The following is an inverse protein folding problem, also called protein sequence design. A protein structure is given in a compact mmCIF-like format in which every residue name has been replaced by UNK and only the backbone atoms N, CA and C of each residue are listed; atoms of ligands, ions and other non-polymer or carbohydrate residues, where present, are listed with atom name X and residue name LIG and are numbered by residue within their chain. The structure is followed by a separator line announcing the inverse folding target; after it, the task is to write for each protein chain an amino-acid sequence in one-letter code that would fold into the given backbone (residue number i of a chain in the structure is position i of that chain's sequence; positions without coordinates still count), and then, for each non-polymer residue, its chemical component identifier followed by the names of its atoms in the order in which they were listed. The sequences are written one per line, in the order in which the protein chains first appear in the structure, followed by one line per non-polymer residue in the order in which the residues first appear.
data_IF_405563021179
#
_entry.id   IF_405563021179
#
_cell.length_a   1.000
_cell.length_b   1.000
_cell.length_c   1.000
_cell.angle_alpha   90.00
_cell.angle_beta   90.00
_cell.angle_gamma   90.00
#
_symmetry.space_group_name_H-M   'P 1'
#
loop_
_entity.id
_entity.type
_entity.pdbx_description
1 polymer ?
#
# COMPACT_ATOMS: atom_id res chain seq x y z
N UNK A 1 48.94 8.25 53.36
CA UNK A 1 48.40 7.31 52.33
C UNK A 1 47.08 7.83 51.72
N UNK A 2 45.95 8.02 52.27
CA UNK A 2 45.05 8.12 51.78
C UNK A 2 44.27 8.80 50.48
N UNK A 3 45.25 9.27 49.91
CA UNK A 3 45.44 9.94 48.66
C UNK A 3 45.63 9.47 47.42
N UNK A 4 46.04 8.17 47.32
CA UNK A 4 46.48 7.55 46.04
C UNK A 4 45.62 6.67 45.52
N UNK A 5 44.31 6.49 46.44
CA UNK A 5 43.73 5.45 46.69
C UNK A 5 42.45 5.65 45.74
N UNK A 6 41.93 7.37 45.58
CA UNK A 6 40.87 7.74 44.97
C UNK A 6 41.65 7.63 43.36
N UNK A 7 42.80 8.00 42.94
CA UNK A 7 43.17 8.46 41.89
C UNK A 7 43.05 6.59 40.68
N UNK A 8 43.04 6.06 41.91
CA UNK A 8 42.43 4.35 41.03
C UNK A 8 41.32 4.17 40.46
N UNK A 9 40.38 4.48 41.51
CA UNK A 9 39.02 3.92 41.29
C UNK A 9 38.62 4.85 40.19
N UNK A 10 38.84 6.29 40.35
CA UNK A 10 38.26 7.20 38.84
C UNK A 10 38.98 6.93 37.35
N UNK A 11 40.30 5.94 37.47
CA UNK A 11 41.02 5.32 36.57
C UNK A 11 40.28 4.41 35.70
N UNK A 12 38.85 3.89 36.39
CA UNK A 12 38.50 2.28 36.44
C UNK A 12 37.64 2.65 35.78
N UNK A 13 37.06 3.90 35.86
CA UNK A 13 35.34 4.08 35.39
C UNK A 13 35.92 5.13 33.74
N UNK A 14 36.95 5.27 33.50
CA UNK A 14 36.72 5.99 32.10
C UNK A 14 37.23 5.07 31.42
N UNK A 15 37.37 3.55 31.41
CA UNK A 15 37.99 2.15 30.38
C UNK A 15 36.21 2.03 30.04
N UNK A 16 35.09 1.81 30.08
CA UNK A 16 34.20 1.20 29.96
C UNK A 16 33.41 2.05 28.94
N UNK A 17 33.65 3.32 28.38
CA UNK A 17 33.10 3.75 27.39
C UNK A 17 33.05 4.09 26.00
N UNK A 18 33.97 2.59 25.78
CA UNK A 18 34.42 2.43 24.54
C UNK A 18 33.66 1.54 23.88
N UNK A 19 32.99 1.85 22.65
CA UNK A 19 32.05 1.17 21.80
C UNK A 19 30.97 0.31 22.24
N UNK A 20 29.83 0.74 22.96
CA UNK A 20 28.44 0.59 22.71
C UNK A 20 27.57 0.80 21.62
N UNK A 21 27.81 -0.06 20.79
CA UNK A 21 26.71 -0.06 19.15
C UNK A 21 25.99 0.57 19.49
N UNK A 22 25.36 1.83 18.78
CA UNK A 22 23.95 2.44 18.74
C UNK A 22 22.95 1.59 18.14
N UNK A 23 22.00 1.98 18.16
CA UNK A 23 20.87 1.39 17.20
C UNK A 23 20.53 1.34 16.02
N UNK A 24 21.22 2.57 15.78
CA UNK A 24 21.23 3.21 14.13
C UNK A 24 22.28 2.44 13.56
N UNK A 25 23.81 1.21 14.18
CA UNK A 25 24.52 0.89 13.75
C UNK A 25 24.09 -0.81 13.43
N UNK A 26 22.91 -1.09 14.32
CA UNK A 26 22.40 -2.40 14.44
C UNK A 26 21.37 -2.39 13.22
N UNK A 27 20.59 -1.35 12.98
CA UNK A 27 19.50 -0.73 12.03
C UNK A 27 20.13 -0.81 10.71
N UNK A 28 21.59 -0.23 10.32
CA UNK A 28 22.46 -0.05 9.09
C UNK A 28 22.72 -1.33 8.58
N UNK A 29 23.68 -2.46 9.86
CA UNK A 29 24.07 -3.64 9.35
C UNK A 29 22.77 -4.81 9.08
N UNK A 30 21.42 -4.81 10.06
CA UNK A 30 21.08 -5.30 9.42
C UNK A 30 20.11 -5.04 8.15
N UNK A 31 20.19 -3.65 7.59
CA UNK A 31 19.74 -3.61 6.37
C UNK A 31 20.74 -4.37 5.25
N UNK A 32 21.83 -3.97 5.38
CA UNK A 32 23.26 -4.52 4.77
C UNK A 32 22.86 -5.89 4.52
N UNK A 33 22.67 -6.83 5.64
CA UNK A 33 22.10 -8.23 5.76
C UNK A 33 21.26 -8.59 4.78
N UNK A 34 20.29 -7.86 5.05
CA UNK A 34 18.76 -7.94 4.42
C UNK A 34 19.46 -7.64 2.67
N UNK A 35 19.92 -6.44 2.29
CA UNK A 35 20.44 -6.15 1.21
C UNK A 35 21.22 -8.14 0.30
N UNK A 36 21.84 -8.43 1.44
CA UNK A 36 23.04 -9.41 0.82
C UNK A 36 22.02 -10.92 0.59
N UNK A 37 20.70 -10.84 1.56
CA UNK A 37 20.29 -11.93 1.49
C UNK A 37 20.42 -12.67 2.52
N UNK A 38 20.70 -11.86 3.70
CA UNK A 38 21.17 -13.23 5.24
C UNK A 38 20.13 -12.49 5.97
N UNK A 39 18.94 -13.35 5.66
CA UNK A 39 17.57 -12.90 5.90
C UNK A 39 17.95 -13.13 8.00
N UNK A 40 18.87 -14.14 8.08
CA UNK A 40 19.02 -14.68 9.95
C UNK A 40 19.44 -13.27 10.33
N UNK A 41 20.88 -12.78 9.74
CA UNK A 41 21.51 -11.68 10.57
C UNK A 41 20.88 -10.49 10.64
N UNK A 42 19.60 -10.22 9.59
CA UNK A 42 18.98 -9.56 9.43
C UNK A 42 17.53 -9.07 10.55
N UNK A 43 17.07 -10.57 10.16
CA UNK A 43 16.41 -10.47 11.61
C UNK A 43 17.01 -10.51 13.25
N UNK A 44 18.07 -11.26 13.18
CA UNK A 44 18.25 -11.00 14.44
C UNK A 44 19.06 -8.96 14.88
N UNK A 45 19.61 -8.49 14.11
CA UNK A 45 19.86 -7.30 14.64
C UNK A 45 18.36 -5.95 14.05
N UNK A 46 17.59 -6.49 13.60
CA UNK A 46 16.35 -5.80 13.63
C UNK A 46 15.49 -6.39 15.05
N UNK A 47 15.33 -7.62 15.51
CA UNK A 47 15.11 -7.74 16.63
C UNK A 47 15.51 -7.47 17.78
N UNK A 48 17.23 -7.12 17.64
CA UNK A 48 17.95 -6.30 18.69
C UNK A 48 17.57 -5.28 19.04
N UNK A 49 16.86 -4.03 18.15
CA UNK A 49 16.31 -2.94 18.30
C UNK A 49 14.52 -2.70 18.86
N UNK A 50 14.50 -3.76 18.37
CA UNK A 50 12.47 -4.37 18.65
C UNK A 50 13.00 -4.32 20.32
N UNK A 51 13.58 -5.26 20.79
CA UNK A 51 13.74 -5.90 22.15
C UNK A 51 14.36 -5.09 23.69
N UNK A 52 15.05 -4.29 22.77
CA UNK A 52 16.01 -3.09 23.90
C UNK A 52 16.29 -1.76 23.64
N UNK A 53 15.86 -1.29 22.72
CA UNK A 53 15.42 -0.22 22.39
C UNK A 53 14.22 0.57 21.89
N UNK A 54 12.70 0.00 22.84
CA UNK A 54 11.19 0.09 22.31
C UNK A 54 10.79 1.60 22.46
N UNK A 55 11.70 2.40 23.13
CA UNK A 55 11.50 4.13 23.05
C UNK A 55 12.10 4.49 21.89
N UNK A 56 13.22 3.66 21.08
CA UNK A 56 14.13 4.62 19.78
C UNK A 56 13.11 4.67 18.59
N UNK A 57 13.49 6.32 18.06
CA UNK A 57 12.96 6.25 16.81
C UNK A 57 12.99 5.34 15.60
N UNK A 58 13.79 4.45 15.57
CA UNK A 58 14.02 3.26 14.85
C UNK A 58 13.66 2.31 15.30
N UNK A 59 12.68 2.15 16.26
CA UNK A 59 11.62 0.98 16.34
C UNK A 59 10.44 0.32 15.90
N UNK A 60 9.72 1.87 15.15
CA UNK A 60 8.88 1.30 14.59
C UNK A 60 9.10 0.71 12.96
N UNK A 61 10.32 1.35 12.12
CA UNK A 61 10.91 0.59 11.31
C UNK A 61 11.61 -0.72 11.73
N UNK A 62 12.65 -0.81 12.70
CA UNK A 62 12.89 -2.16 12.96
C UNK A 62 11.69 -3.52 12.93
N UNK A 63 10.50 -2.92 13.61
CA UNK A 63 9.25 -3.88 13.67
C UNK A 63 8.90 -3.99 12.30
N UNK A 64 8.40 -3.26 11.68
CA UNK A 64 8.50 -3.71 10.22
C UNK A 64 9.07 -4.53 9.40
N UNK A 65 10.26 -3.96 9.14
CA UNK A 65 11.56 -4.98 9.03
C UNK A 65 11.54 -6.52 9.70
N UNK A 66 11.20 -6.68 11.07
CA UNK A 66 11.01 -7.92 11.54
C UNK A 66 10.13 -8.85 10.94
N UNK A 67 8.61 -7.55 10.72
CA UNK A 67 7.76 -8.12 9.98
C UNK A 67 7.81 -9.35 8.13
N UNK A 68 8.20 -8.17 7.86
CA UNK A 68 9.00 -8.44 6.29
C UNK A 68 9.85 -9.59 6.23
N UNK A 69 10.87 -9.53 7.04
CA UNK A 69 11.58 -11.00 7.34
C UNK A 69 11.39 -11.84 7.52
N UNK A 70 10.28 -12.27 7.92
CA UNK A 70 9.02 -13.59 8.58
C UNK A 70 8.52 -13.65 7.54
N UNK A 71 7.55 -12.95 6.69
CA UNK A 71 7.10 -12.71 5.57
C UNK A 71 7.79 -13.65 4.77
N UNK A 72 8.92 -13.03 4.01
CA UNK A 72 10.33 -13.82 2.71
C UNK A 72 10.37 -14.89 3.46
N UNK A 73 10.66 -15.31 4.91
CA UNK A 73 10.59 -16.72 5.02
C UNK A 73 9.46 -17.88 5.47
N UNK A 74 8.52 -17.38 4.74
CA UNK A 74 7.36 -17.61 5.11
C UNK A 74 6.67 -18.40 6.40
N UNK A 75 7.16 -17.70 7.09
CA UNK A 75 6.66 -17.60 8.94
C UNK A 75 5.59 -16.27 8.85
N UNK A 76 4.65 -16.69 8.70
CA UNK A 76 3.05 -15.84 8.26
C UNK A 76 2.60 -15.70 9.82
N UNK A 77 2.49 -16.70 10.54
CA UNK A 77 1.85 -15.48 11.49
C UNK A 77 2.78 -15.21 12.69
N UNK A 78 4.10 -15.38 12.68
CA UNK A 78 5.18 -14.40 13.13
C UNK A 78 5.30 -12.93 12.56
N UNK A 79 5.07 -13.19 11.38
CA UNK A 79 5.08 -11.99 10.68
C UNK A 79 3.57 -11.09 11.13
N UNK A 80 2.51 -11.67 11.11
CA UNK A 80 1.33 -10.89 11.47
C UNK A 80 1.35 -10.39 13.31
N UNK A 81 2.23 -11.29 13.92
CA UNK A 81 2.23 -10.94 15.39
C UNK A 81 3.45 -9.87 15.45
N UNK A 82 4.56 -9.33 14.48
CA UNK A 82 5.06 -8.43 14.51
C UNK A 82 4.20 -7.00 14.05
N UNK A 83 3.27 -7.31 12.78
CA UNK A 83 2.64 -6.14 11.87
C UNK A 83 1.70 -5.99 13.00
N UNK A 84 1.04 -6.76 13.93
CA UNK A 84 -0.11 -6.27 15.03
C UNK A 84 0.51 -5.45 15.67
N UNK A 85 1.72 -6.08 16.79
CA UNK A 85 2.49 -4.83 17.34
C UNK A 85 2.37 -3.53 16.93
N UNK A 86 3.33 -3.02 15.25
CA UNK A 86 3.29 -2.66 14.98
C UNK A 86 1.78 -1.25 14.70
N UNK A 87 0.36 -2.03 14.40
CA UNK A 87 -0.82 -1.54 14.10
C UNK A 87 -1.19 -0.79 15.46
N UNK A 88 -0.90 -1.45 16.57
CA UNK A 88 -1.47 -1.20 17.52
C UNK A 88 -0.70 0.14 18.23
N UNK A 89 0.85 -0.07 17.90
CA UNK A 89 1.82 1.15 18.54
C UNK A 89 1.59 2.25 18.15
N UNK A 90 1.21 3.45 18.99
CA UNK A 90 1.08 4.96 19.03
C UNK A 90 2.55 5.09 18.16
N UNK A 91 2.79 5.19 16.93
CA UNK A 91 3.97 5.74 16.45
C UNK A 91 3.47 7.10 15.30
N UNK A 92 4.48 7.27 15.54
CA UNK A 92 4.51 9.01 14.60
C UNK A 92 4.80 8.38 12.81
N UNK A 93 3.22 8.89 12.41
CA UNK A 93 3.02 8.71 10.68
C UNK A 93 3.19 9.63 9.93
N UNK A 94 4.31 10.88 10.32
CA UNK A 94 4.34 11.93 10.37
C UNK A 94 6.26 11.77 9.54
N UNK A 95 6.77 11.24 9.92
CA UNK A 95 8.22 11.35 9.66
C UNK A 95 8.92 10.86 8.05
N UNK A 96 9.66 11.87 7.92
CA UNK A 96 9.69 11.97 6.63
C UNK A 96 10.90 10.50 5.81
N UNK A 97 10.55 9.92 5.10
CA UNK A 97 11.03 8.72 5.01
C UNK A 97 12.56 8.22 4.23
N UNK A 98 13.18 9.67 3.88
CA UNK A 98 14.11 10.12 3.44
C UNK A 98 14.24 11.45 3.13
N UNK A 99 15.25 11.87 2.44
CA UNK A 99 15.83 13.43 2.27
C UNK A 99 15.77 13.79 0.69
N UNK A 100 15.31 15.44 0.87
CA UNK A 100 15.18 15.41 -0.28
C UNK A 100 13.44 16.34 -0.97
N UNK A 101 13.27 17.26 -1.49
CA UNK A 101 12.07 18.05 -2.32
C UNK A 101 11.03 17.18 -2.35
N UNK A 102 11.35 15.76 -2.35
CA UNK A 102 10.16 14.75 -3.12
C UNK A 102 10.24 14.09 -1.99
N UNK A 103 10.36 13.80 -0.95
CA UNK A 103 10.17 13.05 0.09
C UNK A 103 8.81 13.57 0.94
N UNK A 104 8.18 11.95 0.78
CA UNK A 104 6.40 12.26 1.57
C UNK A 104 6.92 12.02 2.80
N UNK A 105 6.19 12.61 3.44
CA UNK A 105 6.22 13.02 4.89
C UNK A 105 5.53 11.58 5.52
N UNK A 106 4.49 10.98 4.90
CA UNK A 106 3.87 10.13 5.67
C UNK A 106 4.86 8.62 5.63
N UNK A 107 5.25 8.33 6.76
CA UNK A 107 5.44 6.52 6.90
C UNK A 107 4.40 5.42 6.72
N UNK A 108 3.35 5.75 6.90
CA UNK A 108 2.38 4.50 6.57
C UNK A 108 2.07 3.49 7.08
N UNK A 109 2.78 3.78 8.90
CA UNK A 109 3.22 2.15 9.92
C UNK A 109 2.33 1.48 9.50
N UNK A 110 1.02 1.96 10.42
CA UNK A 110 -0.35 1.28 10.25
C UNK A 110 -0.91 0.64 8.76
N UNK A 111 -0.87 1.57 7.75
CA UNK A 111 -1.64 0.86 6.74
C UNK A 111 -0.88 0.31 5.86
N UNK A 112 0.39 0.55 6.35
CA UNK A 112 1.68 -0.73 5.54
C UNK A 112 1.42 -2.10 6.46
N UNK A 113 1.12 -2.37 7.91
CA UNK A 113 0.89 -3.23 8.56
C UNK A 113 -0.54 -3.97 8.81
N UNK A 114 -1.84 -2.90 8.14
CA UNK A 114 -2.83 -3.73 8.17
C UNK A 114 -2.36 -4.91 6.77
N UNK A 115 -1.91 -3.94 5.96
CA UNK A 115 -1.57 -4.60 4.42
C UNK A 115 -0.99 -5.85 4.24
N UNK A 116 0.14 -5.96 5.00
CA UNK A 116 0.90 -7.14 4.83
C UNK A 116 0.12 -8.02 6.38
N UNK A 117 -0.96 -8.02 6.93
CA UNK A 117 -1.12 -8.96 7.60
C UNK A 117 -2.69 -9.15 6.46
N UNK A 118 -2.98 -8.81 5.56
CA UNK A 118 -3.49 -9.07 4.84
C UNK A 118 -2.92 -10.13 3.86
N UNK A 119 -2.03 -9.61 3.43
CA UNK A 119 -1.02 -10.47 2.32
C UNK A 119 -0.74 -12.07 3.66
N UNK A 120 -0.29 -12.23 4.41
CA UNK A 120 0.22 -12.93 5.65
C UNK A 120 -1.19 -14.09 5.11
N UNK A 121 -2.33 -13.07 5.78
CA UNK A 121 -3.81 -14.32 6.36
C UNK A 121 -4.15 -14.63 4.47
N UNK A 122 -3.68 -14.06 3.40
CA UNK A 122 -3.92 -14.64 2.28
C UNK A 122 -2.84 -15.59 1.97
N UNK A 123 -1.37 -15.78 2.20
CA UNK A 123 -0.78 -16.87 1.92
C UNK A 123 -1.06 -18.14 2.79
N UNK A 124 -1.66 -17.85 4.24
CA UNK A 124 -2.03 -18.63 4.56
C UNK A 124 -3.72 -19.32 4.26
N UNK A 125 -3.97 -18.91 3.28
CA UNK A 125 -5.22 -19.40 2.82
C UNK A 125 -6.46 -18.87 3.62
N UNK A 126 -6.40 -18.16 4.55
CA UNK A 126 -7.32 -17.57 5.53
C UNK A 126 -7.94 -16.24 4.81
N UNK A 127 -8.74 -16.18 3.71
CA UNK A 127 -9.11 -15.43 2.79
C UNK A 127 -10.06 -14.58 3.34
N UNK A 128 -10.47 -14.57 4.34
CA UNK A 128 -11.65 -13.89 4.67
C UNK A 128 -11.24 -12.48 5.66
N UNK A 129 -10.12 -13.31 6.32
CA UNK A 129 -8.86 -12.56 7.53
C UNK A 129 -8.51 -11.50 6.69
N UNK A 130 -7.63 -12.20 5.44
CA UNK A 130 -6.95 -10.91 4.40
C UNK A 130 -7.92 -9.98 4.03
N UNK A 131 -9.30 -9.99 3.92
CA UNK A 131 -10.31 -9.00 3.36
C UNK A 131 -10.62 -8.48 4.11
N UNK A 132 -10.28 -8.73 5.86
CA UNK A 132 -11.10 -7.59 6.87
C UNK A 132 -10.04 -6.77 6.81
N UNK A 133 -8.82 -7.54 6.82
CA UNK A 133 -7.57 -6.48 7.23
C UNK A 133 -7.16 -5.89 5.87
N UNK A 134 -7.44 -6.29 4.57
CA UNK A 134 -7.36 -4.96 3.33
C UNK A 134 -8.50 -3.75 3.53
N UNK A 135 -9.34 -4.49 3.88
CA UNK A 135 -10.48 -3.23 4.37
C UNK A 135 -9.91 -2.14 5.39
N UNK A 136 -9.47 -3.08 6.81
CA UNK A 136 -8.92 -1.84 7.74
C UNK A 136 -8.25 -1.04 6.89
N UNK A 137 -6.77 -1.61 6.16
CA UNK A 137 -5.79 -0.43 5.44
C UNK A 137 -6.83 0.45 4.66
N UNK A 138 -8.05 0.33 4.36
CA UNK A 138 -8.80 1.24 3.33
C UNK A 138 -9.60 2.40 4.55
N UNK A 139 -9.71 1.60 5.59
CA UNK A 139 -11.31 2.52 6.32
C UNK A 139 -10.53 3.37 7.33
N UNK A 140 -10.07 2.29 8.26
CA UNK A 140 -9.26 3.00 9.56
C UNK A 140 -8.04 3.43 9.68
N UNK A 141 -7.04 2.96 8.79
CA UNK A 141 -5.94 3.41 8.51
C UNK A 141 -5.37 3.65 6.99
N UNK A 142 -6.12 4.82 6.38
CA UNK A 142 -6.06 5.18 4.80
C UNK A 142 -4.59 5.36 4.75
N UNK A 143 -4.20 5.25 3.13
CA UNK A 143 -2.87 5.29 2.68
C UNK A 143 -2.99 6.60 2.43
N UNK A 144 -1.54 7.58 3.00
CA UNK A 144 -1.16 8.96 2.72
C UNK A 144 0.02 9.10 1.92
N UNK A 145 -0.06 10.27 1.12
CA UNK A 145 0.76 10.56 0.34
C UNK A 145 0.65 11.92 -0.03
N UNK A 146 1.56 12.70 -0.50
CA UNK A 146 1.34 14.23 -1.50
C UNK A 146 1.89 13.88 -2.77
N UNK A 147 1.57 13.00 -3.42
CA UNK A 147 1.76 12.54 -4.64
C UNK A 147 0.55 11.98 -5.59
N UNK A 148 -0.16 12.34 -6.06
CA UNK A 148 -1.52 11.73 -7.04
C UNK A 148 -1.40 10.65 -7.78
N UNK A 149 -0.14 10.90 -8.21
CA UNK A 149 0.51 9.23 -9.33
C UNK A 149 0.40 7.97 -8.02
N UNK A 150 0.95 8.42 -6.63
CA UNK A 150 1.05 7.34 -5.73
C UNK A 150 -0.10 6.99 -5.17
N UNK A 151 -1.19 8.07 -5.43
CA UNK A 151 -2.46 7.36 -5.19
C UNK A 151 -3.01 6.64 -6.39
N UNK A 152 -2.99 7.09 -7.73
CA UNK A 152 -3.27 6.00 -8.52
C UNK A 152 -2.45 4.50 -8.26
N UNK A 153 -1.38 4.80 -8.39
CA UNK A 153 -0.78 3.26 -8.21
C UNK A 153 -1.35 2.85 -7.04
N UNK A 154 -1.51 3.30 -5.73
CA UNK A 154 -2.37 2.61 -4.56
C UNK A 154 -3.43 2.07 -4.74
N UNK A 155 -4.36 2.86 -5.53
CA UNK A 155 -5.85 2.46 -5.63
C UNK A 155 -5.73 1.16 -6.74
N UNK A 156 -5.19 1.05 -7.90
CA UNK A 156 -4.61 -0.08 -8.93
C UNK A 156 -4.49 -1.14 -8.13
N UNK A 157 -2.95 -1.19 -7.19
CA UNK A 157 -2.83 -2.22 -6.57
C UNK A 157 -3.64 -2.69 -5.32
N UNK A 158 -4.71 -2.18 -4.92
CA UNK A 158 -5.48 -2.23 -3.72
C UNK A 158 -6.97 -3.07 -4.94
N UNK A 159 -7.44 -2.15 -5.69
CA UNK A 159 -8.34 -3.33 -6.47
C UNK A 159 -7.82 -4.61 -7.19
N UNK A 160 -6.79 -4.70 -7.46
CA UNK A 160 -5.85 -6.33 -7.76
C UNK A 160 -6.18 -6.92 -6.37
N UNK A 161 -5.65 -6.57 -5.17
CA UNK A 161 -5.68 -7.43 -4.31
C UNK A 161 -6.82 -7.99 -3.90
N UNK A 162 -7.85 -7.38 -3.72
CA UNK A 162 -9.30 -7.03 -3.61
C UNK A 162 -10.20 -8.45 -4.34
N UNK A 163 -9.85 -8.22 -5.80
CA UNK A 163 -10.12 -9.00 -6.83
C UNK A 163 -9.94 -10.54 -6.79
N UNK A 164 -8.35 -10.53 -6.27
CA UNK A 164 -7.57 -11.65 -6.16
C UNK A 164 -7.93 -12.82 -4.86
N UNK A 165 -8.20 -11.54 -3.41
CA UNK A 165 -9.08 -12.44 -2.82
C UNK A 165 -10.55 -12.96 -2.59
N UNK A 166 -11.12 -12.09 -4.06
CA UNK A 166 -12.57 -12.42 -4.08
C UNK A 166 -12.84 -13.47 -4.37
N UNK A 167 -11.82 -13.69 -5.99
CA UNK A 167 -11.75 -14.93 -6.33
C UNK A 167 -10.87 -16.01 -5.63
N UNK A 168 -10.66 -16.02 -4.53
CA UNK A 168 -9.77 -17.23 -3.87
C UNK A 168 -11.03 -17.41 -3.02
N UNK A 169 -12.36 -16.20 -2.53
CA UNK A 169 -13.33 -16.98 -2.35
C UNK A 169 -14.67 -16.91 -2.80
N UNK A 170 -14.40 -17.63 -4.61
CA UNK A 170 -15.49 -17.61 -5.15
C UNK A 170 -16.52 -16.60 -5.27
N UNK A 171 -16.06 -15.18 -5.44
CA UNK A 171 -17.03 -14.04 -5.87
C UNK A 171 -16.05 -13.37 -6.81
N UNK A 172 -16.65 -13.73 -7.91
CA UNK A 172 -15.79 -13.35 -9.09
C UNK A 172 -16.51 -11.81 -9.65
N UNK A 173 -17.85 -11.98 -9.33
CA UNK A 173 -18.66 -10.52 -9.59
C UNK A 173 -17.81 -9.20 -8.65
N UNK A 174 -17.83 -9.68 -7.23
CA UNK A 174 -17.40 -9.00 -6.58
C UNK A 174 -15.39 -7.96 -6.79
N UNK A 175 -14.98 -9.37 -7.67
CA UNK A 175 -13.94 -9.04 -7.62
C UNK A 175 -13.97 -8.06 -9.27
N UNK A 176 -14.94 -8.00 -10.15
CA UNK A 176 -15.28 -7.27 -11.07
C UNK A 176 -15.38 -5.58 -10.63
N UNK A 177 -16.38 -5.75 -9.54
CA UNK A 177 -16.82 -4.32 -9.09
C UNK A 177 -15.51 -3.62 -7.89
N UNK A 178 -14.88 -4.19 -7.95
CA UNK A 178 -13.30 -3.77 -7.18
C UNK A 178 -11.96 -3.23 -8.20
N UNK A 179 -12.56 -3.47 -9.51
CA UNK A 179 -11.27 -3.61 -10.89
C UNK A 179 -12.26 -2.48 -11.50
N UNK A 180 -13.08 -2.63 -11.12
CA UNK A 180 -13.86 -1.51 -12.19
C UNK A 180 -13.98 0.33 -12.50
N UNK A 181 -13.69 0.62 -11.38
CA UNK A 181 -12.99 1.93 -10.62
C UNK A 181 -12.03 2.04 -11.18
N UNK A 182 -10.77 1.37 -11.63
CA UNK A 182 -9.84 1.67 -12.29
C UNK A 182 -9.16 1.60 -13.77
N UNK A 183 -10.52 1.02 -14.68
CA UNK A 183 -9.94 0.82 -16.16
C UNK A 183 -10.10 2.07 -17.10
N UNK A 184 -10.28 3.31 -16.52
CA UNK A 184 -9.50 4.56 -17.46
C UNK A 184 -8.03 4.67 -16.68
N UNK A 185 -7.37 5.21 -17.65
CA UNK A 185 -5.42 5.61 -16.87
C UNK A 185 -5.98 6.82 -16.16
N UNK A 186 -4.98 6.85 -14.66
CA UNK A 186 -5.14 8.31 -14.15
C UNK A 186 -3.67 8.36 -14.12
N UNK A 187 -3.39 9.96 -14.59
CA UNK A 187 -2.14 10.28 -13.90
C UNK A 187 -1.09 9.16 -15.06
N UNK A 188 -0.03 8.84 -14.43
CA UNK A 188 1.09 7.79 -14.55
C UNK A 188 1.14 6.72 -14.59
N UNK A 189 -0.01 6.23 -13.86
CA UNK A 189 0.06 4.63 -13.05
C UNK A 189 -0.76 3.82 -14.27
N UNK A 190 -0.14 2.89 -14.33
CA UNK A 190 -0.13 1.48 -15.58
C UNK A 190 -1.64 0.98 -14.99
N UNK A 191 -2.78 0.87 -15.78
CA UNK A 191 -3.71 -0.04 -15.18
C UNK A 191 -4.18 -0.99 -15.85
N UNK A 192 -2.88 -1.57 -17.24
CA UNK A 192 -2.90 -2.84 -17.83
C UNK A 192 -3.50 -3.99 -17.31
N UNK A 193 -2.67 -3.99 -16.13
CA UNK A 193 -2.79 -5.32 -15.32
C UNK A 193 -4.43 -5.37 -14.86
N UNK A 194 -5.36 -4.22 -14.44
CA UNK A 194 -6.79 -4.38 -14.57
C UNK A 194 -7.90 -4.91 -15.71
N UNK A 195 -7.38 -4.26 -16.75
CA UNK A 195 -7.48 -4.27 -18.00
C UNK A 195 -7.56 -5.82 -18.18
N UNK A 196 -6.63 -6.75 -18.12
CA UNK A 196 -6.12 -8.09 -18.13
C UNK A 196 -6.86 -8.70 -17.22
N UNK A 197 -6.94 -8.51 -16.14
CA UNK A 197 -8.11 -9.42 -15.20
C UNK A 197 -9.19 -9.40 -15.30
N UNK A 198 -9.85 -7.77 -15.85
CA UNK A 198 -11.25 -8.05 -16.05
C UNK A 198 -11.80 -8.99 -17.77
N UNK A 199 -10.25 -8.85 -18.31
CA UNK A 199 -10.82 -9.54 -19.59
C UNK A 199 -11.08 -11.08 -19.20
N UNK A 200 -10.37 -11.67 -18.29
CA UNK A 200 -10.77 -13.06 -17.76
C UNK A 200 -11.84 -13.10 -16.79
N UNK A 201 -12.69 -12.51 -16.54
CA UNK A 201 -13.32 -12.67 -15.63
C UNK A 201 -14.78 -12.25 -15.69
N UNK A 202 -14.79 -11.45 -17.21
CA UNK A 202 -16.09 -11.11 -18.07
C UNK A 202 -16.16 -11.68 -19.39
N UNK A 203 -14.88 -13.06 -19.68
CA UNK A 203 -15.28 -14.03 -20.89
C UNK A 203 -16.75 -14.88 -20.53
N UNK A 204 -17.44 -14.70 -21.46
CA UNK A 204 -18.42 -15.39 -21.70
C UNK A 204 -19.75 -14.63 -21.20
N UNK A 205 -19.35 -14.10 -20.63
CA UNK A 205 -20.44 -13.17 -20.20
C UNK A 205 -20.95 -12.31 -21.63
N UNK A 206 -22.81 -12.04 -21.66
CA UNK A 206 -23.42 -11.70 -22.93
C UNK A 206 -23.61 -10.32 -22.67
N UNK A 207 -23.77 -9.76 -23.97
CA UNK A 207 -24.01 -8.45 -24.28
C UNK A 207 -23.10 -7.19 -23.63
N UNK A 208 -22.23 -7.31 -23.37
CA UNK A 208 -21.32 -6.36 -22.41
C UNK A 208 -20.54 -5.04 -22.92
N UNK A 209 -21.06 -5.23 -24.46
CA UNK A 209 -20.45 -4.10 -25.32
C UNK A 209 -21.97 -3.46 -25.60
N UNK A 210 -22.93 -4.12 -25.60
CA UNK A 210 -24.13 -2.99 -25.91
C UNK A 210 -24.47 -2.46 -24.72
N UNK A 211 -24.60 -2.78 -23.63
CA UNK A 211 -24.10 -2.32 -21.90
C UNK A 211 -23.26 -1.37 -21.81
N UNK A 212 -22.36 -1.33 -22.41
CA UNK A 212 -20.83 -0.29 -22.40
C UNK A 212 -21.25 0.35 -23.15
N UNK A 213 -21.51 0.21 -24.78
CA UNK A 213 -22.44 1.66 -25.42
C UNK A 213 -23.04 2.25 -24.86
N UNK A 214 -24.05 1.84 -24.51
CA UNK A 214 -25.68 2.61 -23.62
C UNK A 214 -24.98 3.47 -21.93
N UNK A 215 -23.74 2.32 -21.34
CA UNK A 215 -23.79 3.27 -20.38
C UNK A 215 -22.84 4.74 -20.68
N UNK A 216 -22.21 4.71 -22.13
CA UNK A 216 -20.84 5.74 -22.36
C UNK A 216 -22.01 6.93 -22.87
N UNK A 217 -23.03 6.74 -23.75
CA UNK A 217 -24.45 7.21 -24.05
C UNK A 217 -24.71 7.66 -22.91
N UNK A 218 -24.69 7.55 -21.67
CA UNK A 218 -25.14 7.92 -20.58
C UNK A 218 -24.15 8.59 -19.96
N UNK A 219 -23.37 9.35 -19.87
CA UNK A 219 -21.95 9.85 -19.17
C UNK A 219 -22.77 11.13 -18.91
N UNK A 220 -22.71 11.42 -17.28
CA UNK A 220 -23.10 12.46 -16.86
C UNK A 220 -21.73 12.95 -16.17
N UNK A 221 -22.25 14.14 -15.57
CA UNK A 221 -21.38 15.05 -14.88
C UNK A 221 -21.96 15.14 -13.29
N UNK A 222 -20.70 14.65 -12.85
CA UNK A 222 -21.29 14.58 -10.92
C UNK A 222 -20.33 15.16 -10.28
N UNK A 223 -20.20 15.92 -9.29
CA UNK A 223 -20.46 16.61 -8.06
C UNK A 223 -19.48 15.95 -7.12
N UNK A 224 -18.49 15.87 -6.40
CA UNK A 224 -17.83 15.42 -5.22
C UNK A 224 -17.43 16.52 -4.46
N UNK A 225 -18.26 16.25 -3.18
CA UNK A 225 -18.03 17.23 -2.03
C UNK A 225 -16.72 16.49 -1.01
N UNK A 226 -15.35 17.36 -0.93
CA UNK A 226 -14.64 16.87 -0.13
C UNK A 226 -13.90 18.01 0.87
N UNK A 227 -13.32 17.22 2.21
CA UNK A 227 -12.98 18.59 3.23
C UNK A 227 -11.79 19.89 1.93
N UNK A 228 -11.18 19.64 0.71
CA UNK A 228 -10.99 20.80 0.01
C UNK A 228 -11.41 21.28 -0.44
N UNK A 229 -12.80 20.93 -0.72
CA UNK A 229 -13.75 21.80 -1.81
C UNK A 229 -14.66 20.73 -2.93
N UNK A 230 -15.28 21.00 -3.62
CA UNK A 230 -15.85 20.14 -4.60
C UNK A 230 -15.31 20.30 -6.25
N UNK A 231 -15.62 19.19 -6.94
CA UNK A 231 -14.92 18.69 -7.27
C UNK A 231 -15.78 18.18 -8.50
N UNK A 232 -15.88 17.84 -9.61
CA UNK A 232 -16.81 17.24 -10.95
C UNK A 232 -16.20 16.36 -11.73
N UNK A 233 -16.66 15.04 -12.10
CA UNK A 233 -15.99 14.71 -12.86
C UNK A 233 -17.36 13.68 -13.62
N UNK A 234 -16.79 13.03 -14.74
CA UNK A 234 -17.81 12.22 -15.56
C UNK A 234 -17.93 11.23 -15.32
N UNK A 235 -19.11 10.63 -15.33
CA UNK A 235 -18.69 9.29 -14.52
C UNK A 235 -20.13 8.32 -15.42
N UNK A 236 -19.82 7.12 -15.84
CA UNK A 236 -20.54 6.18 -16.28
C UNK A 236 -21.35 4.93 -15.13
N UNK A 237 -22.41 4.33 -15.79
CA UNK A 237 -22.96 3.24 -14.72
C UNK A 237 -22.64 2.00 -15.47
N UNK A 238 -22.23 1.08 -15.01
CA UNK A 238 -21.61 0.05 -16.14
C UNK A 238 -21.50 -1.43 -14.93
N UNK A 239 -22.65 -2.64 -15.25
CA UNK A 239 -22.44 -4.48 -14.44
C UNK A 239 -23.13 -2.87 -12.89
N UNK A 240 -23.68 -2.50 -13.03
CA UNK A 240 -24.28 -1.86 -11.49
C UNK A 240 -23.25 -1.26 -10.70
N UNK A 241 -21.89 -0.61 -11.28
CA UNK A 241 -20.27 0.35 -10.39
C UNK A 241 -20.59 1.19 -11.22
N UNK A 242 -20.71 2.72 -10.57
CA UNK A 242 -20.32 3.98 -10.79
C UNK A 242 -18.98 4.06 -11.39
N UNK A 243 -18.11 4.42 -12.49
CA UNK A 243 -16.90 4.24 -13.07
C UNK A 243 -16.63 5.70 -13.45
N UNK A 244 -15.62 6.78 -12.40
CA UNK A 244 -15.45 7.88 -12.96
C UNK A 244 -14.02 7.54 -14.03
N UNK A 245 -14.82 8.97 -15.05
CA UNK A 245 -13.25 9.33 -16.23
C UNK A 245 -12.12 10.43 -15.43
N UNK A 246 -11.12 9.95 -15.51
CA UNK A 246 -10.18 10.42 -14.20
C UNK A 246 -10.35 12.24 -15.11
N UNK A 247 -9.83 13.19 -14.46
CA UNK A 247 -9.68 14.56 -14.93
C UNK A 247 -7.84 14.78 -15.61
N UNK A 248 -7.96 14.67 -16.85
CA UNK A 248 -6.86 15.14 -17.58
C UNK A 248 -6.31 16.58 -18.29
N UNK A 249 -5.41 17.13 -17.87
CA UNK A 249 -4.88 18.45 -18.05
C UNK A 249 -5.14 19.42 -18.58
N UNK A 250 -6.91 19.14 -19.52
CA UNK A 250 -6.92 20.50 -20.59
C UNK A 250 -8.18 20.74 -19.69
N UNK A 251 -8.37 21.67 -19.30
CA UNK A 251 -9.34 22.23 -18.56
C UNK A 251 -11.02 21.88 -19.94
N UNK A 252 -10.22 23.06 -21.11
CA UNK A 252 -10.94 23.13 -22.10
C UNK A 252 -11.80 21.93 -22.95
N UNK A 253 -10.74 20.59 -22.76
CA UNK A 253 -10.50 19.84 -23.17
C UNK A 253 -11.91 18.58 -22.79
N UNK A 254 -12.28 19.13 -21.33
CA UNK A 254 -12.75 17.72 -20.68
C UNK A 254 -14.32 18.44 -20.88
N UNK A 255 -14.81 18.28 -21.99
CA UNK A 255 -16.17 17.93 -22.64
C UNK A 255 -16.87 16.93 -22.49
N UNK A 256 -18.63 16.36 -22.48
CA UNK A 256 -19.13 15.37 -22.50
C UNK A 256 -18.43 14.53 -23.97
N UNK A 257 -18.41 15.39 -24.97
CA UNK A 257 -18.10 14.84 -26.08
C UNK A 257 -17.12 14.01 -26.09
N UNK A 258 -15.65 14.80 -25.83
CA UNK A 258 -14.38 14.28 -25.74
C UNK A 258 -14.00 13.56 -24.72
N UNK A 259 -14.80 13.49 -23.73
CA UNK A 259 -14.90 12.14 -22.58
C UNK A 259 -15.34 11.00 -23.28
N UNK A 260 -16.34 10.88 -23.89
CA UNK A 260 -17.11 9.74 -24.73
C UNK A 260 -16.30 9.29 -26.36
N UNK A 261 -15.75 10.52 -26.33
CA UNK A 261 -14.55 9.68 -27.53
C UNK A 261 -13.59 8.94 -27.05
N UNK A 262 -12.71 9.42 -25.74
CA UNK A 262 -11.90 9.08 -25.71
C UNK A 262 -11.97 7.73 -24.42
N UNK A 263 -13.58 7.91 -23.52
CA UNK A 263 -13.80 6.33 -23.50
C UNK A 263 -13.90 5.32 -24.13
N UNK A 264 -14.33 5.43 -25.64
CA UNK A 264 -14.59 4.96 -26.44
C UNK A 264 -12.79 4.18 -27.40
N UNK A 265 -12.00 4.96 -27.28
CA UNK A 265 -10.83 5.30 -27.92
C UNK A 265 -10.01 3.93 -26.26
N UNK A 266 -10.22 4.19 -25.07
CA UNK A 266 -9.60 3.29 -24.66
C UNK A 266 -9.33 1.81 -24.43
N UNK A 267 -8.16 1.46 -23.93
CA UNK A 267 -8.16 -0.28 -23.64
C UNK A 267 -8.83 -0.68 -23.51
N UNK A 268 -9.90 -0.32 -22.31
CA UNK A 268 -11.15 -1.14 -21.73
C UNK A 268 -11.91 -1.02 -22.43
N UNK A 269 -12.23 -0.07 -23.59
CA UNK A 269 -13.28 0.11 -24.56
C UNK A 269 -12.80 -1.01 -25.66
N UNK A 270 -11.64 -1.47 -26.20
CA UNK A 270 -11.43 -1.96 -26.73
C UNK A 270 -11.37 -3.76 -26.43
N UNK A 271 -10.81 -4.00 -25.16
CA UNK A 271 -11.05 -4.99 -24.40
C UNK A 271 -12.53 -5.77 -24.68
N UNK A 272 -13.16 -4.94 -24.16
CA UNK A 272 -14.94 -5.34 -23.85
C UNK A 272 -15.43 -5.58 -25.68
N UNK A 273 -14.79 -4.68 -26.69
CA UNK A 273 -15.65 -5.25 -27.92
C UNK A 273 -14.58 -6.48 -28.60
N UNK A 274 -13.45 -7.17 -27.98
CA UNK A 274 -12.91 -8.01 -28.06
C UNK A 274 -13.45 -9.38 -27.98
N UNK A 275 -14.26 -9.65 -26.51
CA UNK A 275 -15.08 -10.61 -25.96
C UNK A 275 -16.25 -10.98 -26.77
#
# INVERSE_FOLDING_TARGET
MKTRLILFLLLSFGLFAFGQKMPSDYFQEATRYFNEGDMDKALEGYLYIVENHPRNELYPRALHNVGYVYFLQRKYQESVDAYTKLLNGGHNELEPLGGGIMADPYTNFRHRAATQISDCYYELGQYDSALRYLALSDTAYPYRSDCGNAYAEYYIRTALRYADIYQKLGQPDKAIEKLLPQVFENGLADNSKIIVELEKLLKGKSDLLKKLDESINGVYLKTFTTKYGDYERYCIQWLGVEIEYPYRFNKSEYTQENVIKKMRESEFYKMVAGL
#
